data_IF_305894553753
#
_entry.id   IF_305894553753
#
_cell.length_a   1.000
_cell.length_b   1.000
_cell.length_c   1.000
_cell.angle_alpha   90.00
_cell.angle_beta   90.00
_cell.angle_gamma   90.00
#
_symmetry.space_group_name_H-M   'P 1'
#
loop_
_entity.id
_entity.type
_entity.pdbx_description
1 polymer ?
#
# COMPACT_ATOMS: atom_id res chain seq x y z
N UNK A 1 -13.27 25.49 6.12
CA UNK A 1 -11.61 25.56 5.95
C UNK A 1 -10.92 23.64 5.09
N UNK A 2 -11.20 22.91 5.42
CA UNK A 2 -11.08 21.44 4.92
C UNK A 2 -11.76 21.05 3.95
N UNK A 3 -13.06 21.47 3.37
CA UNK A 3 -13.69 20.96 2.53
C UNK A 3 -12.85 21.90 1.46
N UNK A 4 -12.46 23.24 1.58
CA UNK A 4 -11.42 23.62 -0.02
C UNK A 4 -10.54 23.23 -0.09
N UNK A 5 -9.38 22.66 1.79
CA UNK A 5 -8.24 21.52 1.44
C UNK A 5 -8.34 20.44 0.22
N UNK A 6 -9.68 19.61 0.77
CA UNK A 6 -9.71 18.44 -0.34
C UNK A 6 -9.84 18.85 -1.82
N UNK A 7 -11.00 19.45 -2.36
CA UNK A 7 -10.96 20.00 -3.37
C UNK A 7 -10.30 20.93 -4.02
N UNK A 8 -8.99 21.71 -3.67
CA UNK A 8 -7.53 22.27 -3.70
C UNK A 8 -6.41 20.91 -4.21
N UNK A 9 -6.57 20.00 -3.56
CA UNK A 9 -5.87 18.99 -3.72
C UNK A 9 -6.13 17.88 -4.42
N UNK A 10 -7.03 17.83 -4.73
CA UNK A 10 -8.22 17.00 -6.00
C UNK A 10 -7.77 17.91 -7.45
N UNK A 11 -8.00 19.15 -7.67
CA UNK A 11 -7.67 20.22 -8.43
C UNK A 11 -6.30 20.07 -8.52
N UNK A 12 -5.45 20.72 -7.89
CA UNK A 12 -3.54 20.21 -7.81
C UNK A 12 -3.05 18.86 -8.88
N UNK A 13 -3.98 17.86 -8.24
CA UNK A 13 -3.48 16.53 -8.57
C UNK A 13 -3.88 16.49 -10.31
N UNK A 14 -4.91 17.06 -10.24
CA UNK A 14 -5.01 17.32 -12.08
C UNK A 14 -4.32 18.02 -13.15
N UNK A 15 -4.12 19.23 -12.14
CA UNK A 15 -3.14 20.05 -12.93
C UNK A 15 -1.90 19.32 -13.04
N UNK A 16 -1.19 18.31 -12.23
CA UNK A 16 -0.05 17.39 -12.47
C UNK A 16 -0.27 16.32 -13.25
N UNK A 17 -1.08 16.14 -13.73
CA UNK A 17 -1.52 14.95 -14.28
C UNK A 17 -1.91 15.44 -16.26
N UNK A 18 -2.45 17.04 -16.25
CA UNK A 18 -2.15 17.42 -17.25
C UNK A 18 -1.54 18.43 -17.82
N UNK A 19 -0.85 19.14 -16.75
CA UNK A 19 0.29 20.04 -16.93
C UNK A 19 1.41 20.12 -16.17
N UNK A 20 1.97 19.13 -15.94
CA UNK A 20 3.19 18.73 -14.99
C UNK A 20 4.01 19.89 -14.73
N UNK A 21 4.88 20.76 -16.17
CA UNK A 21 5.63 21.35 -16.31
C UNK A 21 5.02 22.92 -15.33
N UNK A 22 3.89 23.20 -15.57
CA UNK A 22 3.36 24.20 -14.92
C UNK A 22 3.65 24.56 -13.11
N UNK A 23 3.68 23.16 -12.51
CA UNK A 23 3.75 23.03 -11.11
C UNK A 23 5.51 23.23 -10.18
N UNK A 24 5.23 24.11 -9.47
CA UNK A 24 6.74 24.52 -8.83
C UNK A 24 6.87 23.30 -7.74
N UNK A 25 7.50 21.77 -8.18
CA UNK A 25 7.67 21.29 -7.15
C UNK A 25 8.27 21.22 -5.83
N UNK A 26 9.20 21.95 -5.92
CA UNK A 26 9.67 22.45 -4.85
C UNK A 26 8.90 23.08 -3.76
N UNK A 27 8.07 24.37 -4.36
CA UNK A 27 7.15 24.69 -3.40
C UNK A 27 5.67 23.64 -2.76
N UNK A 28 5.93 22.94 -3.99
CA UNK A 28 4.42 22.25 -3.60
C UNK A 28 5.03 21.08 -2.61
N UNK A 29 6.38 20.73 -2.83
CA UNK A 29 6.92 19.28 -1.48
C UNK A 29 6.78 20.21 0.14
N UNK A 30 7.12 21.18 0.08
CA UNK A 30 6.47 21.97 1.51
C UNK A 30 5.35 21.71 1.71
N UNK A 31 4.26 22.48 1.36
CA UNK A 31 3.18 22.15 1.64
C UNK A 31 3.04 20.53 1.90
N UNK A 32 3.13 19.69 0.63
CA UNK A 32 2.73 18.67 0.87
C UNK A 32 3.06 17.92 2.41
N UNK A 33 4.30 18.13 2.84
CA UNK A 33 5.01 17.78 3.90
C UNK A 33 4.36 18.22 5.19
N UNK A 34 3.56 19.36 5.39
CA UNK A 34 2.65 20.18 6.14
C UNK A 34 1.12 19.49 6.21
N UNK A 35 0.90 19.12 5.01
CA UNK A 35 -0.74 18.78 4.97
C UNK A 35 -0.54 17.20 5.15
N UNK A 36 0.75 16.20 5.39
CA UNK A 36 0.82 15.04 5.96
C UNK A 36 0.66 14.81 7.24
N UNK A 37 0.51 15.92 7.88
CA UNK A 37 0.87 15.44 9.74
C UNK A 37 -0.92 15.93 10.14
N UNK A 38 -1.59 16.43 8.59
CA UNK A 38 -2.96 17.24 9.68
C UNK A 38 -3.93 15.79 9.97
N UNK A 39 -4.57 15.83 11.11
CA UNK A 39 -5.30 15.37 11.78
C UNK A 39 -6.79 14.69 10.68
N UNK A 40 -7.34 15.46 9.91
CA UNK A 40 -8.51 15.20 9.19
C UNK A 40 -8.00 14.32 7.92
N UNK A 41 -8.72 13.09 8.30
CA UNK A 41 -8.34 12.03 7.55
C UNK A 41 -8.75 11.77 5.87
N UNK A 42 -9.73 12.84 5.83
CA UNK A 42 -10.72 13.67 4.35
C UNK A 42 -9.38 14.26 3.67
N UNK A 43 -8.83 15.50 4.35
CA UNK A 43 -7.79 15.80 3.92
C UNK A 43 -6.50 14.97 3.68
N UNK A 44 -6.16 14.41 4.54
CA UNK A 44 -4.75 13.50 4.49
C UNK A 44 -5.24 12.47 3.29
N UNK A 45 -6.39 12.16 3.38
CA UNK A 45 -6.72 11.21 2.01
C UNK A 45 -6.50 11.70 0.01
N UNK A 46 -6.95 13.15 0.70
CA UNK A 46 -6.85 13.84 -0.90
C UNK A 46 -5.07 14.28 -1.37
N UNK A 47 -4.81 14.53 0.15
CA UNK A 47 -3.16 14.84 -0.17
C UNK A 47 -2.12 13.29 -0.43
N UNK A 48 -2.86 12.51 -0.49
CA UNK A 48 -2.20 11.13 -0.30
C UNK A 48 -2.40 10.76 -2.10
N UNK A 49 -3.38 11.12 -2.40
CA UNK A 49 -3.92 10.90 -3.51
C UNK A 49 -3.15 11.79 -4.95
N UNK A 50 -2.89 13.09 -4.67
CA UNK A 50 -1.86 13.74 -4.79
C UNK A 50 -0.55 13.42 -4.96
N UNK A 51 -0.14 12.94 -3.57
CA UNK A 51 0.86 12.28 -3.67
C UNK A 51 1.51 11.12 -4.53
N UNK A 52 0.74 10.33 -4.57
CA UNK A 52 0.79 9.32 -5.47
C UNK A 52 0.73 9.33 -6.62
N UNK A 53 0.10 10.94 -7.23
CA UNK A 53 0.53 11.41 -8.62
C UNK A 53 1.69 11.84 -8.86
N UNK A 54 2.33 12.24 -7.77
CA UNK A 54 3.47 13.32 -7.72
C UNK A 54 4.87 11.82 -7.62
N UNK A 55 4.75 11.12 -6.69
CA UNK A 55 5.41 9.79 -6.76
C UNK A 55 5.52 9.04 -8.16
N UNK A 56 4.84 8.96 -8.81
CA UNK A 56 4.60 8.66 -10.62
C UNK A 56 5.32 9.37 -11.32
N UNK A 57 5.50 10.73 -11.28
CA UNK A 57 5.88 11.62 -12.53
C UNK A 57 7.03 12.34 -11.94
N UNK A 58 7.02 12.46 -10.83
CA UNK A 58 8.64 12.49 -10.23
C UNK A 58 9.60 12.15 -9.31
N UNK A 59 9.08 10.99 -8.69
CA UNK A 59 10.09 9.58 -8.36
C UNK A 59 10.93 10.26 -7.34
N UNK A 60 12.14 10.41 -7.75
CA UNK A 60 13.25 11.03 -6.74
C UNK A 60 12.88 11.94 -5.85
N UNK A 61 12.39 13.31 -6.41
CA UNK A 61 11.88 14.60 -5.93
C UNK A 61 11.27 14.31 -4.72
N UNK A 62 10.54 13.53 -4.54
CA UNK A 62 9.59 13.15 -3.49
C UNK A 62 9.93 12.12 -2.49
N UNK A 63 10.69 11.93 -2.65
CA UNK A 63 11.46 10.79 -1.92
C UNK A 63 11.79 11.06 -0.28
N UNK A 64 12.12 12.68 0.06
CA UNK A 64 11.65 13.13 0.94
C UNK A 64 10.62 13.30 2.01
N UNK A 65 9.08 12.73 1.29
CA UNK A 65 8.03 12.83 1.85
C UNK A 65 7.64 11.18 2.42
N UNK A 66 8.63 10.20 2.10
CA UNK A 66 8.13 8.57 2.57
C UNK A 66 8.29 8.55 3.72
N UNK A 67 8.74 9.23 4.33
CA UNK A 67 8.84 9.53 5.89
C UNK A 67 7.39 9.61 6.39
N UNK A 68 6.84 10.71 5.66
CA UNK A 68 5.42 10.75 6.58
C UNK A 68 3.94 9.93 5.97
N UNK A 69 4.32 9.47 4.95
CA UNK A 69 4.05 8.03 4.53
C UNK A 69 3.74 7.14 5.13
N UNK A 70 5.13 6.67 5.51
CA UNK A 70 5.18 5.61 6.55
C UNK A 70 4.55 5.83 7.96
N UNK A 71 4.66 6.91 8.93
CA UNK A 71 4.42 7.13 10.05
C UNK A 71 2.73 7.48 9.83
N UNK A 72 2.28 7.60 9.00
CA UNK A 72 0.30 7.93 8.44
C UNK A 72 -0.23 6.30 8.26
N UNK A 73 1.05 5.38 7.86
CA UNK A 73 0.29 4.40 7.96
C UNK A 73 0.36 3.60 9.00
N UNK A 74 1.73 3.75 9.92
CA UNK A 74 1.65 3.14 11.19
C UNK A 74 0.71 3.57 12.44
N UNK A 75 0.14 4.78 12.19
CA UNK A 75 -1.31 5.25 13.13
C UNK A 75 -2.42 5.18 12.82
N UNK A 76 -2.11 4.39 11.63
CA UNK A 76 -3.31 3.44 11.46
C UNK A 76 -3.37 1.69 11.33
N UNK A 77 -2.03 1.31 11.32
CA UNK A 77 -2.08 0.06 11.10
C UNK A 77 -1.64 -0.85 12.70
N UNK A 78 -0.71 0.04 13.14
CA UNK A 78 -0.22 -0.19 14.58
C UNK A 78 -1.06 0.51 15.64
N UNK A 79 -1.15 1.69 15.22
CA UNK A 79 -1.73 2.26 16.67
C UNK A 79 -3.36 2.12 16.24
N UNK A 80 -3.52 1.90 15.48
CA UNK A 80 -5.71 1.63 14.96
C UNK A 80 -5.87 3.01 15.11
N UNK A 81 -5.22 4.18 15.31
CA UNK A 81 -5.79 5.69 15.60
C UNK A 81 -6.63 6.28 14.36
N UNK A 82 -7.74 6.23 13.96
CA UNK A 82 -8.83 6.84 13.19
C UNK A 82 -10.22 7.17 14.15
N UNK A 83 -10.60 8.18 13.93
CA UNK A 83 -12.15 8.80 14.47
C UNK A 83 -12.95 7.41 13.47
N UNK A 84 -14.10 7.24 14.63
CA UNK A 84 -14.95 6.18 14.21
C UNK A 84 -15.54 5.96 13.21
N UNK A 85 -15.76 7.54 12.71
CA UNK A 85 -16.67 7.83 11.45
C UNK A 85 -15.90 6.78 10.08
N UNK A 86 -14.60 6.65 10.46
CA UNK A 86 -13.43 5.91 9.22
C UNK A 86 -13.27 4.59 9.75
N UNK A 87 -13.94 3.57 10.89
CA UNK A 87 -13.59 2.94 11.20
C UNK A 87 -14.53 1.78 10.19
N UNK A 88 -14.32 0.97 9.25
CA UNK A 88 -15.27 0.06 8.22
C UNK A 88 -14.94 -1.42 8.76
N UNK A 89 -15.96 -1.93 9.32
CA UNK A 89 -15.99 -2.90 9.56
C UNK A 89 -14.72 -3.36 10.85
N UNK A 90 -14.47 -2.86 11.97
CA UNK A 90 -13.42 -2.65 12.40
C UNK A 90 -12.10 -2.80 11.26
N UNK A 91 -11.99 -1.53 10.49
CA UNK A 91 -10.30 -1.76 9.58
C UNK A 91 -10.02 -0.41 9.58
N UNK A 92 -9.52 0.22 10.83
CA UNK A 92 -9.09 1.56 10.39
C UNK A 92 -9.06 2.29 9.12
N UNK A 93 -10.01 3.20 8.33
CA UNK A 93 -9.28 3.81 7.24
C UNK A 93 -8.89 3.19 6.06
N UNK A 94 -9.68 1.68 5.46
CA UNK A 94 -8.62 0.90 4.61
C UNK A 94 -8.68 1.55 3.52
N UNK A 95 -9.32 2.68 2.78
CA UNK A 95 -9.03 3.39 1.19
C UNK A 95 -8.30 3.94 1.55
N UNK A 96 -7.27 4.68 2.83
CA UNK A 96 -6.29 5.54 3.21
C UNK A 96 -4.83 4.86 3.20
N UNK A 97 -5.25 3.40 3.76
CA UNK A 97 -4.38 2.68 4.30
C UNK A 97 -3.82 1.69 2.70
N UNK A 98 -4.47 1.95 1.40
CA UNK A 98 -4.62 1.42 0.66
C UNK A 98 -3.94 2.56 -0.54
N UNK A 99 -4.17 3.72 -0.11
CA UNK A 99 -3.68 4.82 -0.90
C UNK A 99 -2.18 4.98 -0.55
N UNK A 100 -1.74 5.22 0.92
CA UNK A 100 -0.45 5.20 1.14
C UNK A 100 0.18 4.00 0.75
N UNK A 101 -0.16 2.81 1.05
CA UNK A 101 0.24 1.56 0.36
C UNK A 101 0.79 1.72 -1.42
N UNK A 102 0.14 2.24 -1.79
CA UNK A 102 0.14 2.33 -3.44
C UNK A 102 1.60 3.92 -3.70
N UNK A 103 1.01 5.06 -2.81
CA UNK A 103 1.95 5.59 -2.74
C UNK A 103 3.75 5.34 -2.65
N UNK A 104 3.67 4.53 -1.61
CA UNK A 104 5.30 3.69 -1.72
C UNK A 104 5.43 2.75 -2.31
N UNK A 105 4.78 2.08 -2.93
CA UNK A 105 4.83 1.36 -3.71
C UNK A 105 5.61 1.97 -5.61
N UNK A 106 5.16 3.21 -5.42
CA UNK A 106 5.86 3.70 -6.22
C UNK A 106 7.07 4.53 -5.65
N UNK A 107 7.25 4.93 -5.02
CA UNK A 107 8.75 5.52 -3.93
C UNK A 107 10.02 4.11 -3.80
N UNK A 108 10.89 4.53 -4.32
CA UNK A 108 11.65 3.82 -3.78
C UNK A 108 11.92 3.52 -2.56
N UNK A 109 13.01 2.36 -2.14
CA UNK A 109 13.11 1.59 -0.66
C UNK A 109 13.34 3.09 0.34
N UNK A 110 13.14 2.63 1.45
CA UNK A 110 14.12 4.07 2.35
C UNK A 110 14.98 3.28 2.67
N UNK A 111 16.16 4.66 2.15
CA UNK A 111 17.96 4.53 2.37
C UNK A 111 18.13 4.37 4.29
N UNK A 112 17.11 5.00 4.84
CA UNK A 112 17.58 4.84 5.92
C UNK A 112 16.95 3.48 6.52
N UNK A 113 17.61 2.56 7.29
CA UNK A 113 17.70 1.36 7.58
C UNK A 113 16.30 1.16 9.20
N UNK A 114 16.56 2.24 9.72
CA UNK A 114 15.34 2.46 11.09
C UNK A 114 14.26 2.91 10.08
N UNK A 115 13.61 3.52 9.11
CA UNK A 115 12.60 3.80 8.45
C UNK A 115 12.09 2.12 7.52
N UNK A 116 13.58 1.72 7.01
CA UNK A 116 12.94 0.32 6.47
C UNK A 116 12.59 -0.54 7.35
N UNK A 117 12.97 -0.80 8.85
CA UNK A 117 12.25 -1.38 9.69
C UNK A 117 11.00 -0.96 10.31
N UNK A 118 10.55 0.10 10.53
CA UNK A 118 9.56 0.81 10.61
C UNK A 118 8.11 0.22 9.29
N UNK A 119 9.11 0.35 8.50
CA UNK A 119 8.09 -0.04 7.44
C UNK A 119 8.12 -1.63 7.69
N UNK A 120 8.85 -2.63 7.45
CA UNK A 120 8.79 -4.12 7.76
C UNK A 120 7.48 -4.51 8.63
N UNK A 121 7.44 -3.47 9.71
CA UNK A 121 7.12 -4.05 10.81
C UNK A 121 5.53 -3.74 10.72
N UNK A 122 5.21 -2.94 10.15
CA UNK A 122 3.81 -2.19 9.34
C UNK A 122 3.35 -3.08 8.16
N UNK A 123 4.52 -3.64 7.12
CA UNK A 123 3.63 -4.52 6.40
C UNK A 123 3.52 -6.32 6.98
N UNK A 124 4.44 -6.62 7.87
CA UNK A 124 4.14 -7.79 8.28
C UNK A 124 3.06 -7.83 9.44
N UNK A 125 2.85 -6.74 10.27
CA UNK A 125 1.52 -6.52 10.92
C UNK A 125 0.27 -6.93 9.84
N UNK A 126 -0.05 -6.18 8.61
CA UNK A 126 -1.11 -6.38 7.81
C UNK A 126 -1.02 -7.48 7.53
N UNK A 127 -0.27 -8.49 7.14
CA UNK A 127 0.07 -9.12 6.26
C UNK A 127 -0.25 -10.57 7.39
N UNK A 128 -0.35 -10.28 8.69
CA UNK A 128 -0.16 -11.41 9.66
C UNK A 128 -1.77 -11.47 10.13
N UNK A 129 -1.91 -9.92 10.31
CA UNK A 129 -3.39 -9.54 10.75
C UNK A 129 -4.76 -10.20 9.56
N UNK A 130 -4.00 -10.16 8.39
CA UNK A 130 -4.96 -10.48 7.48
C UNK A 130 -5.84 -12.03 7.55
N UNK A 131 -7.29 -12.32 8.22
CA UNK A 131 -8.18 -13.41 8.55
C UNK A 131 -9.43 -13.29 7.80
N UNK A 132 -9.74 -14.36 7.48
CA UNK A 132 -11.03 -14.61 6.67
C UNK A 132 -12.00 -14.29 7.78
N UNK A 133 -13.23 -13.35 7.15
CA UNK A 133 -14.52 -12.87 8.17
C UNK A 133 -15.35 -13.63 7.49
N UNK A 134 -16.38 -13.65 8.42
CA UNK A 134 -17.64 -14.14 8.11
C UNK A 134 -18.09 -12.65 7.15
N UNK A 135 -17.74 -11.84 7.06
CA UNK A 135 -18.18 -10.37 6.34
C UNK A 135 -17.68 -10.74 5.45
N UNK A 136 -18.15 -10.64 4.16
CA UNK A 136 -17.61 -10.84 2.96
C UNK A 136 -17.10 -9.50 2.48
N UNK A 137 -17.64 -7.89 3.13
CA UNK A 137 -17.36 -6.40 3.24
C UNK A 137 -15.92 -5.99 3.92
N UNK A 138 -15.97 -6.92 5.08
CA UNK A 138 -14.83 -6.72 5.92
C UNK A 138 -13.19 -7.57 5.47
N UNK A 139 -13.40 -8.89 4.75
CA UNK A 139 -12.41 -9.42 3.95
C UNK A 139 -12.35 -8.48 2.74
N UNK A 140 -13.01 -8.42 1.96
CA UNK A 140 -12.29 -7.28 0.93
C UNK A 140 -11.77 -6.24 0.94
N UNK A 141 -12.25 -5.37 2.05
CA UNK A 141 -11.56 -4.11 3.03
C UNK A 141 -9.92 -4.92 3.08
N UNK A 142 -9.85 -5.80 4.19
CA UNK A 142 -8.45 -5.98 4.52
C UNK A 142 -8.04 -7.18 3.26
N UNK A 143 -8.48 -7.74 2.43
CA UNK A 143 -7.31 -8.89 1.08
C UNK A 143 -7.36 -7.38 0.52
N UNK A 144 -7.48 -6.29 0.30
CA UNK A 144 -7.17 -4.69 -0.81
C UNK A 144 -6.09 -4.52 0.17
N UNK A 145 -5.96 -4.59 1.26
CA UNK A 145 -4.91 -4.03 2.24
C UNK A 145 -3.37 -4.71 1.93
N UNK A 146 -4.14 -6.03 2.46
CA UNK A 146 -2.68 -6.97 2.49
C UNK A 146 -2.48 -6.79 0.84
N UNK A 147 -2.96 -7.39 0.02
CA UNK A 147 -2.16 -7.30 -1.48
C UNK A 147 -1.78 -6.06 -1.97
N UNK A 148 -2.03 -4.71 -1.59
CA UNK A 148 -1.28 -3.37 -1.64
C UNK A 148 -0.19 -3.95 -1.05
N UNK A 149 0.19 -4.15 0.20
CA UNK A 149 1.34 -4.33 1.19
C UNK A 149 2.52 -5.15 0.41
N UNK A 150 1.71 -6.76 0.09
CA UNK A 150 2.71 -7.07 -0.94
C UNK A 150 2.88 -6.52 -2.23
N UNK A 151 2.55 -5.77 -2.72
CA UNK A 151 2.79 -4.93 -3.96
C UNK A 151 4.14 -4.19 -3.66
N UNK A 152 3.75 -3.34 -2.54
CA UNK A 152 4.84 -2.75 -1.56
C UNK A 152 6.57 -3.39 -1.57
N UNK A 153 6.35 -4.56 -0.97
CA UNK A 153 7.35 -5.54 -1.41
C UNK A 153 8.10 -5.92 -2.37
N UNK A 154 7.23 -6.44 -3.38
CA UNK A 154 7.47 -6.80 -4.30
C UNK A 154 8.21 -5.43 -5.29
N UNK A 155 7.65 -4.25 -5.11
CA UNK A 155 8.48 -3.17 -5.75
C UNK A 155 9.52 -2.47 -5.48
N UNK A 156 9.83 -3.05 -4.15
CA UNK A 156 10.98 -2.46 -3.53
C UNK A 156 11.88 -3.76 -3.61
N UNK A 157 11.19 -4.86 -3.95
CA UNK A 157 13.25 -5.81 -4.49
C UNK A 157 12.39 -6.86 -3.34
N UNK A 158 12.12 -7.97 -3.81
CA UNK A 158 11.54 -9.08 -2.82
C UNK A 158 12.72 -9.28 -1.41
N UNK A 159 13.86 -9.69 -2.16
CA UNK A 159 15.16 -9.49 -0.87
C UNK A 159 15.44 -8.25 -0.39
N UNK A 160 14.78 -7.05 -0.56
CA UNK A 160 14.51 -6.24 0.71
C UNK A 160 13.92 -6.28 2.03
N UNK A 161 13.03 -7.53 2.12
CA UNK A 161 12.36 -8.23 3.22
C UNK A 161 11.95 -9.83 3.36
N UNK A 162 13.69 -10.13 2.98
CA UNK A 162 13.43 -11.70 3.49
C UNK A 162 12.30 -12.31 4.54
N UNK A 163 12.45 -12.08 5.39
CA UNK A 163 11.28 -12.65 6.08
C UNK A 163 9.72 -12.70 5.79
N UNK A 164 9.64 -11.29 5.18
CA UNK A 164 8.12 -10.99 4.48
C UNK A 164 8.00 -12.26 3.29
N UNK A 165 9.07 -12.65 2.78
CA UNK A 165 8.74 -13.05 1.46
C UNK A 165 8.27 -14.39 1.88
N UNK A 166 8.52 -15.18 2.86
CA UNK A 166 7.76 -16.49 2.97
C UNK A 166 6.37 -16.50 3.49
N UNK A 167 5.72 -15.42 3.73
CA UNK A 167 4.68 -15.03 5.04
C UNK A 167 3.74 -14.66 3.75
N UNK A 168 4.35 -13.70 3.06
CA UNK A 168 3.67 -13.25 1.66
C UNK A 168 2.98 -15.03 0.83
N UNK A 169 4.23 -15.72 0.41
CA UNK A 169 4.20 -17.07 -0.68
C UNK A 169 3.06 -18.05 0.45
N UNK A 170 2.90 -18.08 2.03
CA UNK A 170 2.30 -18.51 2.48
C UNK A 170 0.71 -17.87 2.35
N UNK A 171 0.72 -16.85 1.80
CA UNK A 171 -0.84 -16.03 2.23
C UNK A 171 -1.91 -16.30 0.70
N UNK A 172 -0.47 -16.20 -0.29
CA UNK A 172 -0.73 -16.12 -1.72
C UNK A 172 -1.17 -17.93 -2.04
N UNK A 173 -0.66 -18.61 -1.39
CA UNK A 173 -0.94 -19.77 -1.04
C UNK A 173 -2.26 -20.04 -0.92
N UNK A 174 -2.46 -19.45 0.45
CA UNK A 174 -3.85 -19.94 0.91
C UNK A 174 -4.90 -18.78 -0.52
N UNK A 175 -4.45 -17.42 -0.96
CA UNK A 175 -6.00 -17.32 -1.50
C UNK A 175 -6.27 -18.33 -2.66
N UNK A 176 -5.21 -18.73 -3.29
CA UNK A 176 -5.23 -19.19 -4.93
C UNK A 176 -5.92 -20.72 -4.32
N UNK A 177 -6.27 -21.32 -3.18
CA UNK A 177 -6.51 -21.92 -2.75
C UNK A 177 -8.03 -22.38 -2.55
N UNK A 178 -8.89 -20.95 -2.18
CA UNK A 178 -9.64 -20.65 -2.04
C UNK A 178 -10.96 -21.11 -3.09
N UNK A 179 -12.06 -21.54 -3.14
CA UNK A 179 -13.38 -21.79 -4.18
C UNK A 179 -13.49 -20.12 -4.43
N UNK A 180 -13.79 -19.36 -4.09
CA UNK A 180 -14.10 -18.25 -4.35
C UNK A 180 -13.40 -17.37 -5.63
N UNK A 181 -13.39 -17.07 -6.48
CA UNK A 181 -13.15 -16.13 -7.83
C UNK A 181 -12.51 -14.72 -7.59
N UNK A 182 -12.52 -14.74 -6.32
CA UNK A 182 -12.11 -12.92 -6.43
C UNK A 182 -11.13 -13.48 -5.88
N UNK A 183 -10.65 -13.64 -4.60
CA UNK A 183 -9.40 -13.98 -3.78
C UNK A 183 -8.87 -14.47 -4.98
N UNK A 184 -8.85 -15.96 -5.53
CA UNK A 184 -7.77 -16.96 -6.64
C UNK A 184 -7.43 -16.21 -7.33
N UNK A 185 -7.95 -15.14 -8.25
CA UNK A 185 -7.84 -14.32 -9.15
C UNK A 185 -6.65 -12.98 -8.63
N UNK A 186 -6.70 -12.89 -7.33
CA UNK A 186 -6.02 -11.53 -6.85
C UNK A 186 -4.99 -12.04 -6.67
N UNK A 187 -4.76 -13.11 -5.99
CA UNK A 187 -3.87 -14.67 -5.58
C UNK A 187 -2.59 -14.73 -6.54
N UNK A 188 -3.45 -15.09 -7.89
CA UNK A 188 -2.27 -15.43 -9.33
C UNK A 188 -1.69 -14.61 -9.61
N UNK A 189 -2.84 -13.31 -10.25
CA UNK A 189 -2.36 -11.84 -10.42
C UNK A 189 -0.94 -11.56 -9.49
N UNK A 190 -0.72 -11.64 -8.72
CA UNK A 190 0.13 -11.39 -7.58
C UNK A 190 1.10 -12.08 -7.54
N UNK A 191 0.86 -13.13 -7.76
CA UNK A 191 1.66 -14.35 -7.76
C UNK A 191 2.99 -14.13 -9.18
N UNK A 192 1.97 -14.11 -10.26
CA UNK A 192 2.52 -13.53 -11.59
C UNK A 192 3.55 -12.24 -11.46
N UNK A 193 3.23 -11.11 -10.56
CA UNK A 193 3.98 -10.39 -10.39
C UNK A 193 5.61 -10.80 -9.73
N UNK A 194 5.11 -11.45 -8.42
CA UNK A 194 6.15 -11.73 -8.25
C UNK A 194 7.34 -12.65 -8.59
N UNK A 195 6.84 -13.67 -9.64
CA UNK A 195 7.59 -14.50 -10.75
C UNK A 195 8.48 -13.51 -11.39
N UNK A 196 8.02 -11.92 -11.83
CA UNK A 196 8.76 -11.41 -12.63
C UNK A 196 9.68 -10.67 -12.10
N UNK A 197 9.16 -10.15 -10.97
CA UNK A 197 10.33 -9.67 -9.95
C UNK A 197 12.07 -10.01 -8.99
N UNK A 198 11.20 -11.20 -8.76
CA UNK A 198 11.65 -11.84 -7.52
C UNK A 198 12.28 -13.24 -8.19
N UNK A 199 12.37 -13.50 -9.74
CA UNK A 199 12.60 -14.73 -10.07
C UNK A 199 11.93 -16.36 -9.61
N UNK A 200 11.95 -16.97 -10.90
CA UNK A 200 10.93 -18.26 -10.66
C UNK A 200 11.43 -19.27 -9.46
N UNK A 201 12.97 -18.62 -8.68
CA UNK A 201 13.36 -19.36 -7.51
C UNK A 201 12.10 -19.71 -6.20
N UNK A 202 11.95 -18.08 -5.73
CA UNK A 202 10.73 -18.28 -4.79
C UNK A 202 9.61 -19.17 -5.20
N UNK A 203 9.13 -19.19 -6.50
CA UNK A 203 7.88 -20.31 -6.89
C UNK A 203 8.27 -21.47 -7.02
N UNK A 204 9.08 -22.06 -7.30
CA UNK A 204 9.82 -23.50 -7.23
C UNK A 204 9.45 -23.77 -6.40
N UNK A 205 9.50 -23.45 -4.81
CA UNK A 205 9.49 -23.92 -3.69
C UNK A 205 8.07 -24.14 -3.05
N UNK A 206 7.48 -23.62 -3.99
CA UNK A 206 5.45 -23.71 -3.55
C UNK A 206 4.66 -24.47 -4.82
N UNK A 207 5.54 -24.59 -5.65
CA UNK A 207 5.35 -24.91 -7.15
C UNK A 207 4.40 -26.01 -7.02
N UNK A 208 4.14 -26.99 -6.20
CA UNK A 208 3.54 -28.07 -5.78
C UNK A 208 1.94 -27.84 -5.36
N UNK A 209 2.02 -26.71 -4.72
CA UNK A 209 0.41 -26.01 -3.81
C UNK A 209 0.29 -25.26 -4.94
N UNK A 210 0.87 -24.30 -5.80
CA UNK A 210 0.54 -23.59 -7.04
C UNK A 210 -0.41 -24.83 -8.02
N UNK A 211 0.35 -25.96 -8.81
CA UNK A 211 -0.26 -26.63 -9.26
C UNK A 211 -1.27 -27.65 -8.50
N UNK A 212 -1.57 -27.86 -7.97
CA UNK A 212 -2.06 -28.44 -6.99
C UNK A 212 -3.86 -27.38 -6.96
N UNK A 213 -3.81 -26.29 -6.83
CA UNK A 213 -4.87 -25.08 -6.55
C UNK A 213 -5.18 -25.29 -8.09
N UNK A 214 -4.48 -25.22 -9.31
CA UNK A 214 -4.75 -25.47 -10.70
C UNK A 214 -5.58 -26.30 -11.08
N UNK A 215 -5.17 -27.25 -10.86
CA UNK A 215 -6.31 -28.74 -11.06
C UNK A 215 -7.74 -28.91 -10.78
N UNK A 216 -7.91 -27.81 -9.38
CA UNK A 216 -9.46 -27.89 -9.28
C UNK A 216 -10.30 -26.24 -10.13
#
# INVERSE_FOLDING_TARGET
HNYVKKKSCICMMRIIREKPDTVNTQELLSKVSDLMTENNIGVLLSVVCMLNVMALKYGEDVGGLTQYVIHALQRLVLHRTCPEEYMYFNTPCPWLQVKLLQTLGNLAPPEDPALRQKLQEVLQRIITSTAVSDSVNKSNADHSIMIEAINVAIAHGVDAYPVLTQDIMTHLGRFISVPEPNPRYLGLSTMVKLAKVGGTQHLKRHRDTVLQSLKD
#
